data_IF_719041041636
#
_entry.id   IF_719041041636
#
_cell.length_a   1.000
_cell.length_b   1.000
_cell.length_c   1.000
_cell.angle_alpha   90.00
_cell.angle_beta   90.00
_cell.angle_gamma   90.00
#
_symmetry.space_group_name_H-M   'P 1'
#
loop_
_entity.id
_entity.type
_entity.pdbx_description
1 polymer ?
#
# COMPACT_ATOMS: atom_id res chain seq x y z
N UNK A 1 -18.18 0.71 12.58
CA UNK A 1 -18.19 -0.51 11.73
C UNK A 1 -16.57 -0.32 11.36
N UNK A 2 -15.46 -1.17 11.49
CA UNK A 2 -14.28 -1.77 11.68
C UNK A 2 -13.82 -2.19 9.84
N UNK A 3 -13.71 -1.28 9.09
CA UNK A 3 -13.49 -1.97 7.69
C UNK A 3 -11.51 -1.75 7.54
N UNK A 4 -11.18 -3.05 8.60
CA UNK A 4 -9.78 -3.51 8.13
C UNK A 4 -9.62 -3.97 6.87
N UNK A 5 -9.02 -2.78 6.16
CA UNK A 5 -8.82 -2.85 4.64
C UNK A 5 -7.54 -3.69 4.84
N UNK A 6 -7.20 -5.06 4.08
CA UNK A 6 -6.50 -5.54 3.49
C UNK A 6 -5.56 -6.63 4.15
N UNK A 7 -5.62 -7.55 3.79
CA UNK A 7 -4.46 -8.64 3.64
C UNK A 7 -5.03 -8.92 2.11
N UNK A 8 -3.45 -9.31 1.52
CA UNK A 8 -4.00 -9.77 0.03
C UNK A 8 -2.42 -11.19 0.23
N UNK A 9 -2.42 -12.10 0.67
CA UNK A 9 -1.64 -12.81 0.18
C UNK A 9 -2.54 -13.87 -0.98
N UNK A 10 -3.11 -13.33 -1.67
CA UNK A 10 -3.95 -14.33 -2.28
C UNK A 10 -3.91 -13.75 -3.57
N UNK A 11 -2.79 -13.80 -4.65
CA UNK A 11 -2.30 -13.06 -5.99
C UNK A 11 -1.15 -14.33 -6.44
N UNK A 12 -0.65 -15.09 -5.57
CA UNK A 12 0.08 -15.97 -6.69
C UNK A 12 -1.24 -16.53 -7.59
N UNK A 13 -0.85 -16.36 -8.62
CA UNK A 13 -0.43 -16.94 -9.71
C UNK A 13 -1.65 -16.16 -10.62
N UNK A 14 -2.12 -15.43 -11.16
CA UNK A 14 -2.52 -14.81 -12.68
C UNK A 14 -1.90 -14.40 -13.59
N UNK A 15 -1.47 -15.09 -14.57
CA UNK A 15 -0.79 -15.03 -15.91
C UNK A 15 -2.27 -14.35 -16.67
N UNK A 16 -2.31 -13.29 -17.06
CA UNK A 16 -2.68 -12.74 -18.34
C UNK A 16 -2.72 -11.07 -18.43
N UNK A 17 -2.05 -10.74 -19.55
CA UNK A 17 -1.98 -9.53 -20.05
C UNK A 17 -0.59 -8.91 -19.82
N UNK A 18 0.33 -8.19 -20.54
CA UNK A 18 1.52 -7.56 -20.08
C UNK A 18 1.31 -6.18 -19.52
N UNK A 19 0.65 -5.82 -18.19
CA UNK A 19 0.83 -4.80 -17.63
C UNK A 19 2.08 -4.84 -16.85
N UNK A 20 2.53 -4.08 -16.40
CA UNK A 20 3.81 -3.46 -15.97
C UNK A 20 4.03 -3.89 -14.47
N UNK A 21 4.36 -5.00 -14.34
CA UNK A 21 4.96 -5.73 -13.86
C UNK A 21 5.71 -5.16 -12.53
N UNK A 22 6.61 -4.31 -12.67
CA UNK A 22 6.91 -3.04 -11.75
C UNK A 22 6.21 -1.90 -11.26
N UNK A 23 4.96 -1.90 -11.03
CA UNK A 23 3.85 -1.00 -10.76
C UNK A 23 2.78 -1.81 -10.13
N UNK A 24 2.74 -1.42 -9.11
CA UNK A 24 1.37 -1.67 -8.18
C UNK A 24 0.45 -0.33 -8.28
N UNK A 25 -0.63 -0.52 -8.28
CA UNK A 25 -1.50 0.46 -7.79
C UNK A 25 -2.65 0.23 -7.09
N UNK A 26 -3.66 0.97 -6.60
CA UNK A 26 -4.79 0.96 -6.10
C UNK A 26 -5.65 2.01 -7.19
N UNK A 27 -7.04 1.44 -7.33
CA UNK A 27 -8.08 2.40 -8.12
C UNK A 27 -8.19 3.51 -7.32
N UNK A 28 -8.93 4.64 -7.90
CA UNK A 28 -9.72 5.50 -6.78
C UNK A 28 -10.29 5.05 -6.04
N UNK A 29 -9.90 5.86 -4.64
CA UNK A 29 -10.97 5.31 -3.69
C UNK A 29 -11.31 6.81 -2.87
N UNK A 30 -12.85 6.53 -2.74
CA UNK A 30 -13.60 7.96 -1.74
C UNK A 30 -12.90 8.80 -0.52
N UNK A 31 -12.59 9.72 -0.80
CA UNK A 31 -12.05 10.66 0.55
C UNK A 31 -12.75 11.73 0.36
N UNK A 32 -12.76 12.28 2.29
CA UNK A 32 -13.73 13.30 2.81
C UNK A 32 -13.94 15.10 1.56
N UNK A 33 -12.19 15.12 0.72
CA UNK A 33 -12.07 16.05 -0.14
C UNK A 33 -11.93 15.41 -1.71
N UNK A 34 -12.74 14.35 -1.98
CA UNK A 34 -12.65 13.98 -3.67
C UNK A 34 -12.17 12.29 -3.49
N UNK A 35 -11.76 11.96 -4.36
CA UNK A 35 -11.34 11.05 -4.78
C UNK A 35 -9.95 10.96 -4.62
N UNK A 36 -8.75 9.52 -4.23
CA UNK A 36 -7.72 9.74 -4.08
C UNK A 36 -6.72 7.78 -4.37
N UNK A 37 -5.54 8.03 -5.24
CA UNK A 37 -5.45 6.63 -5.89
C UNK A 37 -3.82 7.12 -5.15
N UNK A 38 -3.32 5.52 -4.93
CA UNK A 38 -1.73 5.27 -4.78
C UNK A 38 -0.96 3.94 -5.46
N UNK A 39 0.06 4.74 -5.79
CA UNK A 39 0.62 3.41 -6.99
C UNK A 39 1.74 3.28 -5.87
N UNK A 40 2.88 2.61 -6.47
CA UNK A 40 4.15 2.03 -5.94
C UNK A 40 4.84 1.84 -7.63
N UNK A 41 6.29 2.45 -7.72
CA UNK A 41 7.02 1.88 -8.95
C UNK A 41 8.39 1.27 -8.46
N UNK A 42 8.36 0.42 -8.88
CA UNK A 42 9.71 -0.92 -8.62
C UNK A 42 10.87 -0.43 -9.07
N UNK A 43 11.89 0.26 -8.29
CA UNK A 43 13.13 0.69 -8.70
C UNK A 43 14.29 0.07 -8.93
N UNK A 44 14.25 -1.79 -8.38
CA UNK A 44 15.10 -3.08 -7.95
C UNK A 44 14.61 -4.15 -8.45
N UNK A 45 15.08 -5.17 -8.30
CA UNK A 45 14.57 -6.61 -8.57
C UNK A 45 13.86 -6.83 -7.86
N UNK A 46 14.31 -6.68 -6.45
CA UNK A 46 12.80 -6.86 -5.70
C UNK A 46 12.12 -5.33 -5.17
N UNK A 47 10.48 -5.55 -5.21
CA UNK A 47 9.66 -4.13 -4.51
C UNK A 47 9.91 -4.84 -3.09
N UNK A 48 11.11 -3.54 -2.17
CA UNK A 48 11.23 -3.52 -0.88
C UNK A 48 9.88 -2.72 -0.64
N UNK A 49 9.59 -1.89 -1.32
CA UNK A 49 8.49 -0.41 -1.06
C UNK A 49 7.52 -0.65 -0.52
N UNK A 50 6.77 -0.31 0.63
CA UNK A 50 5.59 -0.49 0.90
C UNK A 50 4.91 1.05 1.43
N UNK A 51 3.50 1.29 1.33
CA UNK A 51 2.87 2.07 1.37
C UNK A 51 1.38 1.76 2.25
N UNK A 52 0.74 2.57 2.81
CA UNK A 52 -0.38 2.45 3.23
C UNK A 52 -1.23 3.80 3.17
N UNK A 53 -2.75 4.00 3.43
CA UNK A 53 -3.42 5.45 3.89
C UNK A 53 -4.62 4.97 4.03
N UNK A 54 -5.03 5.58 5.21
CA UNK A 54 -5.60 5.80 6.42
C UNK A 54 -6.30 7.22 5.94
N UNK A 55 -8.08 6.97 5.84
CA UNK A 55 -8.72 8.19 5.36
C UNK A 55 -9.83 8.50 6.49
N UNK A 56 -10.30 9.38 7.20
CA UNK A 56 -10.93 9.92 7.87
C UNK A 56 -11.43 10.96 7.53
N UNK A 57 -12.75 11.98 7.94
CA UNK A 57 -13.43 12.67 7.63
C UNK A 57 -12.50 14.00 8.36
N UNK A 58 -11.67 13.96 9.51
CA UNK A 58 -10.77 15.03 9.84
C UNK A 58 -9.15 14.64 9.30
N UNK A 59 -8.72 14.12 8.99
CA UNK A 59 -7.48 13.91 8.85
C UNK A 59 -6.70 12.69 7.64
N UNK A 60 -6.09 12.44 7.46
CA UNK A 60 -5.51 11.76 6.37
C UNK A 60 -4.15 10.95 7.10
N UNK A 61 -3.56 9.85 6.57
CA UNK A 61 -2.68 9.39 7.14
C UNK A 61 -1.96 8.62 6.09
N UNK A 62 -0.77 9.58 6.09
CA UNK A 62 0.10 8.25 4.64
C UNK A 62 1.45 7.99 5.07
N UNK A 63 1.32 6.59 4.44
CA UNK A 63 2.58 6.12 4.99
C UNK A 63 3.50 5.11 3.96
N UNK A 64 4.64 6.04 3.52
CA UNK A 64 5.52 5.67 2.19
C UNK A 64 7.16 5.14 3.10
N UNK A 65 7.03 3.56 2.92
CA UNK A 65 8.30 3.03 3.62
C UNK A 65 9.53 2.71 2.56
N UNK A 66 10.67 3.07 2.60
CA UNK A 66 11.95 2.74 1.33
C UNK A 66 12.22 1.72 1.91
N UNK A 67 11.86 0.39 1.29
CA UNK A 67 12.77 -1.03 1.74
C UNK A 67 14.19 -1.47 1.31
N UNK A 68 14.97 -1.79 1.98
CA UNK A 68 16.10 -2.16 1.42
C UNK A 68 17.03 -3.45 1.90
N UNK A 69 17.61 -4.05 1.51
CA UNK A 69 18.23 -5.10 2.11
C UNK A 69 16.99 -6.35 1.99
N UNK A 70 15.66 -6.65 1.76
CA UNK A 70 14.83 -7.42 2.18
C UNK A 70 13.26 -6.34 2.36
N UNK A 71 12.13 -6.86 2.18
CA UNK A 71 10.75 -5.89 2.63
C UNK A 71 10.69 -5.86 3.88
N UNK A 72 11.36 -6.99 4.70
CA UNK A 72 11.16 -7.36 6.17
C UNK A 72 10.70 -5.85 6.97
N UNK A 73 11.35 -4.85 6.84
CA UNK A 73 11.42 -3.58 7.85
C UNK A 73 9.99 -2.55 7.45
N UNK A 74 10.13 -2.64 6.11
CA UNK A 74 8.86 -1.73 5.58
C UNK A 74 7.39 -2.27 5.70
N UNK A 75 7.63 -4.21 5.46
CA UNK A 75 6.50 -4.51 5.56
C UNK A 75 6.24 -4.74 6.94
N UNK A 76 7.13 -4.80 8.19
CA UNK A 76 6.70 -4.65 9.55
C UNK A 76 6.23 -3.33 9.97
N UNK A 77 6.65 -2.05 9.76
CA UNK A 77 6.21 -0.98 9.83
C UNK A 77 4.52 -0.75 9.14
N UNK A 78 4.50 -1.13 7.66
CA UNK A 78 2.97 -0.84 7.49
C UNK A 78 2.04 -1.75 8.41
N UNK A 79 2.16 -3.15 8.34
CA UNK A 79 1.35 -3.82 9.20
C UNK A 79 1.10 -3.28 10.44
N UNK A 80 1.85 -2.27 11.41
CA UNK A 80 1.66 -2.03 12.61
C UNK A 80 1.39 -0.43 13.16
N UNK A 81 2.01 0.30 11.76
CA UNK A 81 2.07 1.95 12.45
C UNK A 81 0.81 2.47 12.87
N UNK A 82 -0.29 2.60 11.87
CA UNK A 82 -1.46 2.95 12.18
C UNK A 82 -2.42 2.69 13.49
N UNK A 83 -1.99 1.52 13.85
CA UNK A 83 -2.92 1.26 15.22
C UNK A 83 -2.37 2.23 16.77
N UNK A 84 -1.06 2.75 16.11
CA UNK A 84 -0.67 3.87 16.73
C UNK A 84 -0.51 4.95 16.60
N UNK A 85 -1.05 5.75 15.92
CA UNK A 85 -1.33 6.89 15.47
C UNK A 85 -3.09 6.80 16.04
N UNK A 86 -2.70 7.97 17.21
CA UNK A 86 -4.19 8.64 17.62
C UNK A 86 -4.77 9.58 17.23
#
# INVERSE_FOLDING_TARGET
MLRLCFNPLDYCFRRRGASDFLLWHTDLKPHASGDFSIAVAQANYSLEDQSQVFTSPSATYVGVYDGHGGPEASRFVNNRLFPYLH
#
